data_IF_856308545513
#
_entry.id   IF_856308545513
#
_cell.length_a   1.000
_cell.length_b   1.000
_cell.length_c   1.000
_cell.angle_alpha   90.00
_cell.angle_beta   90.00
_cell.angle_gamma   90.00
#
_symmetry.space_group_name_H-M   'P 1'
#
loop_
_entity.id
_entity.type
_entity.pdbx_description
1 polymer ?
#
# COMPACT_ATOMS: atom_id res chain seq x y z
N UNK A 1 -36.84 -20.10 16.08
CA UNK A 1 -34.97 -19.89 16.09
C UNK A 1 -34.45 -18.70 17.01
N UNK A 2 -33.17 -18.73 17.75
CA UNK A 2 -32.92 -17.75 18.48
C UNK A 2 -31.78 -17.08 17.35
N UNK A 3 -31.99 -15.61 17.36
CA UNK A 3 -30.95 -14.65 16.03
C UNK A 3 -29.86 -14.69 16.86
N UNK A 4 -28.63 -14.65 15.90
CA UNK A 4 -27.32 -14.84 16.15
C UNK A 4 -27.18 -13.57 15.58
N UNK A 5 -26.50 -12.74 16.51
CA UNK A 5 -25.60 -11.14 16.12
C UNK A 5 -24.53 -11.48 15.78
N UNK A 6 -23.54 -10.95 14.60
CA UNK A 6 -22.11 -11.33 14.22
C UNK A 6 -22.10 -9.68 13.96
N UNK A 7 -20.55 -9.80 14.74
CA UNK A 7 -19.89 -7.87 14.11
C UNK A 7 -18.72 -8.48 13.52
N UNK A 8 -18.26 -7.85 12.29
CA UNK A 8 -17.20 -7.91 11.61
C UNK A 8 -16.43 -6.95 12.06
N UNK A 9 -15.40 -6.82 12.73
CA UNK A 9 -14.17 -5.57 13.08
C UNK A 9 -12.66 -5.80 11.75
N UNK A 10 -12.97 -4.66 10.85
CA UNK A 10 -11.86 -4.62 10.15
C UNK A 10 -10.63 -3.70 10.69
N UNK A 11 -9.51 -4.51 11.34
CA UNK A 11 -8.64 -3.38 11.54
C UNK A 11 -7.79 -2.81 9.97
N UNK A 12 -7.83 -1.84 9.91
CA UNK A 12 -7.06 -1.38 8.88
C UNK A 12 -5.72 -0.30 9.43
N UNK A 13 -4.42 -0.90 9.99
CA UNK A 13 -3.16 -0.16 10.07
C UNK A 13 -1.75 -0.16 9.31
N UNK A 14 -1.59 0.98 8.54
CA UNK A 14 -0.18 0.99 8.48
C UNK A 14 1.06 1.67 9.25
N UNK A 15 2.38 1.56 9.43
CA UNK A 15 2.94 2.13 9.93
C UNK A 15 3.82 3.38 9.20
N UNK A 16 3.92 4.14 9.64
CA UNK A 16 4.63 5.17 9.53
C UNK A 16 6.07 4.87 8.50
N UNK A 17 5.11 4.79 7.09
CA UNK A 17 6.57 4.76 6.20
C UNK A 17 7.76 6.10 5.48
N UNK A 18 6.75 7.32 6.15
CA UNK A 18 7.35 8.50 5.98
C UNK A 18 9.20 8.87 6.82
N UNK A 19 10.01 8.49 5.79
CA UNK A 19 11.19 9.45 6.51
C UNK A 19 11.21 10.39 7.21
N UNK A 20 10.73 11.10 8.35
CA UNK A 20 10.49 12.48 8.87
C UNK A 20 11.52 13.31 8.34
N UNK A 21 13.30 12.92 8.79
CA UNK A 21 14.62 13.60 8.39
C UNK A 21 14.87 13.40 6.85
N UNK A 22 13.95 13.54 6.11
CA UNK A 22 14.48 13.48 4.43
C UNK A 22 13.05 14.05 3.79
N UNK A 23 11.80 13.52 4.75
CA UNK A 23 10.43 13.97 3.69
C UNK A 23 9.92 12.79 2.68
N UNK A 24 10.81 11.60 2.75
CA UNK A 24 10.68 10.63 1.43
C UNK A 24 10.15 9.83 1.96
N UNK A 25 8.77 9.01 1.14
CA UNK A 25 8.31 7.96 1.75
C UNK A 25 9.24 6.59 1.26
N UNK A 26 9.26 5.67 2.21
CA UNK A 26 10.83 4.37 1.92
C UNK A 26 9.14 3.55 1.10
N UNK A 27 8.35 3.37 1.77
CA UNK A 27 7.24 2.05 1.08
C UNK A 27 5.89 2.84 0.81
N UNK A 28 5.89 2.11 -0.24
CA UNK A 28 4.11 2.85 -1.03
C UNK A 28 2.88 2.15 -0.63
N UNK A 29 2.91 1.42 0.69
CA UNK A 29 1.86 0.34 1.04
C UNK A 29 0.44 0.70 1.56
N UNK A 30 0.51 2.17 1.57
CA UNK A 30 -0.33 3.20 2.16
C UNK A 30 -1.32 3.13 0.65
N UNK A 31 -0.79 4.12 -0.18
CA UNK A 31 -1.15 4.06 -1.26
C UNK A 31 -1.75 2.60 -2.11
N UNK A 32 -0.89 2.06 -2.25
CA UNK A 32 -1.25 0.34 -2.94
C UNK A 32 -2.25 -0.21 -2.59
N UNK A 33 -2.29 -0.12 -0.81
CA UNK A 33 -3.55 -0.79 -0.20
C UNK A 33 -4.91 -0.11 -0.44
N UNK A 34 -4.76 1.55 -0.54
CA UNK A 34 -6.17 2.36 -0.64
C UNK A 34 -6.59 2.24 -1.78
N UNK A 35 -5.82 1.83 -3.30
CA UNK A 35 -6.38 1.90 -4.10
C UNK A 35 -6.95 0.06 -4.31
N UNK A 36 -5.87 -0.45 -3.85
CA UNK A 36 -6.92 -1.82 -3.67
C UNK A 36 -7.79 -2.58 -3.36
N UNK A 37 -7.32 -2.58 -1.79
CA UNK A 37 -7.69 -3.55 -0.49
C UNK A 37 -8.79 -2.28 0.35
N UNK A 38 -8.66 -1.30 0.05
CA UNK A 38 -9.47 -0.26 0.88
C UNK A 38 -10.81 -0.12 -0.11
N UNK A 39 -10.10 -0.03 -0.98
CA UNK A 39 -11.50 0.27 -2.56
C UNK A 39 -12.45 -0.38 -2.11
N UNK A 40 -11.86 -2.09 -2.47
CA UNK A 40 -12.16 -2.99 -2.65
C UNK A 40 -13.40 -3.57 -1.34
N UNK A 41 -13.11 -3.40 -0.18
CA UNK A 41 -13.43 -3.60 1.32
C UNK A 41 -14.84 -2.50 1.23
N UNK A 42 -14.83 -0.96 0.86
CA UNK A 42 -15.63 0.17 0.60
C UNK A 42 -17.05 -0.49 -0.19
N UNK A 43 -16.23 -1.23 -1.61
CA UNK A 43 -17.12 -1.41 -2.62
C UNK A 43 -17.97 -2.42 -1.93
N UNK A 44 -17.47 -3.62 -1.56
CA UNK A 44 -18.26 -4.61 -1.32
C UNK A 44 -19.61 -4.39 0.19
N UNK A 45 -18.85 -3.58 0.59
CA UNK A 45 -19.85 -3.60 1.59
C UNK A 45 -21.36 -2.10 1.29
N UNK A 46 -20.91 -1.50 0.44
CA UNK A 46 -21.98 -0.50 -0.67
C UNK A 46 -22.88 -1.35 -1.25
N UNK A 47 -22.27 -2.39 -1.79
CA UNK A 47 -23.12 -3.34 -2.66
C UNK A 47 -24.18 -4.77 -1.57
N UNK A 48 -23.68 -5.23 -0.95
CA UNK A 48 -23.96 -6.54 0.15
C UNK A 48 -24.61 -5.98 0.98
N UNK A 49 -24.55 -5.01 1.48
CA UNK A 49 -25.83 -4.32 2.53
C UNK A 49 -25.37 -4.61 3.86
N UNK A 50 -24.65 -5.46 3.86
CA UNK A 50 -23.92 -5.85 5.54
C UNK A 50 -23.30 -4.52 6.32
N UNK A 51 -23.60 -4.66 7.52
CA UNK A 51 -22.87 -3.88 8.94
C UNK A 51 -21.93 -4.55 9.36
N UNK A 52 -21.02 -3.49 9.30
CA UNK A 52 -19.49 -3.66 9.70
C UNK A 52 -18.93 -2.53 10.02
N UNK A 53 -17.90 -2.77 11.12
CA UNK A 53 -16.67 -1.39 11.23
C UNK A 53 -15.56 -1.72 10.79
N UNK A 54 -15.45 -0.45 10.42
CA UNK A 54 -13.16 -0.18 9.92
C UNK A 54 -12.63 0.41 10.86
N UNK A 55 -12.08 -0.15 11.50
CA UNK A 55 -10.68 0.78 12.63
C UNK A 55 -9.81 1.01 11.45
N UNK A 56 -9.86 2.88 11.14
CA UNK A 56 -8.39 3.42 11.21
C UNK A 56 -7.64 3.85 11.71
N UNK A 57 -6.21 3.37 11.55
CA UNK A 57 -4.97 4.07 12.30
C UNK A 57 -5.07 5.61 12.22
N UNK A 58 -4.94 6.52 12.91
CA UNK A 58 -4.74 8.07 12.90
C UNK A 58 -3.64 8.13 11.53
N UNK A 59 -2.26 7.38 11.81
CA UNK A 59 -0.62 8.03 10.99
C UNK A 59 -1.52 6.97 9.58
N UNK A 60 -2.18 5.75 9.26
CA UNK A 60 -2.57 5.81 8.12
C UNK A 60 -3.82 7.04 7.62
N UNK A 61 -4.48 7.20 8.08
CA UNK A 61 -5.16 8.40 7.33
C UNK A 61 -4.17 9.36 7.51
N UNK A 62 -3.59 9.73 7.70
CA UNK A 62 -2.59 10.70 7.73
C UNK A 62 -1.66 10.76 6.51
N UNK A 63 -1.10 9.64 6.31
CA UNK A 63 -0.44 9.32 5.27
C UNK A 63 -1.36 9.39 3.62
N UNK A 64 -2.44 8.74 4.31
CA UNK A 64 -3.56 8.59 3.13
C UNK A 64 -3.93 10.08 1.97
N UNK A 65 -3.89 10.97 3.08
CA UNK A 65 -3.91 12.68 2.98
C UNK A 65 -2.93 12.88 2.16
N UNK A 66 -1.69 12.59 2.64
CA UNK A 66 -0.34 12.75 2.12
C UNK A 66 -0.30 12.49 0.70
N UNK A 67 -1.07 11.29 0.38
CA UNK A 67 -0.80 10.74 -1.02
C UNK A 67 -1.88 11.17 -1.75
N UNK A 68 -3.24 11.52 -1.30
CA UNK A 68 -4.57 12.35 -1.99
C UNK A 68 -4.32 13.83 -2.29
N UNK A 69 -3.59 14.40 -1.66
CA UNK A 69 -3.24 15.76 -1.63
C UNK A 69 -1.91 16.00 -2.18
N UNK A 70 -1.34 15.07 -3.01
CA UNK A 70 0.01 14.87 -3.76
C UNK A 70 1.39 15.78 -2.97
N UNK A 71 1.16 15.78 -1.72
CA UNK A 71 2.29 15.77 -0.82
C UNK A 71 3.41 14.84 -0.15
N UNK A 72 2.81 13.17 -0.75
CA UNK A 72 3.29 12.40 -0.64
C UNK A 72 5.01 12.29 -1.80
N UNK A 73 5.97 12.51 -1.38
CA UNK A 73 7.44 12.38 -2.28
C UNK A 73 7.69 10.95 -1.68
N UNK A 74 7.80 10.08 -3.04
CA UNK A 74 7.16 8.31 -3.45
C UNK A 74 8.20 7.89 -3.80
N UNK A 75 9.38 7.62 -4.30
CA UNK A 75 10.30 7.03 -5.28
C UNK A 75 9.61 5.96 -5.70
N UNK A 76 8.33 5.37 -5.70
CA UNK A 76 7.71 4.00 -6.52
C UNK A 76 6.68 4.63 -7.26
N UNK A 77 6.17 5.81 -7.48
CA UNK A 77 5.38 7.14 -7.97
C UNK A 77 6.16 7.55 -8.54
N UNK A 78 7.24 8.41 -8.46
CA UNK A 78 8.13 9.07 -8.94
C UNK A 78 8.63 8.12 -10.49
N UNK A 79 9.31 7.58 -10.09
CA UNK A 79 9.67 5.86 -11.12
C UNK A 79 8.95 5.22 -11.59
N UNK A 80 7.44 5.33 -11.31
CA UNK A 80 6.49 4.57 -12.05
C UNK A 80 6.38 5.92 -12.81
N UNK A 81 6.22 7.25 -12.68
CA UNK A 81 5.65 8.35 -13.53
C UNK A 81 6.92 8.68 -14.55
N UNK A 82 8.17 8.71 -14.21
CA UNK A 82 9.61 8.93 -14.85
C UNK A 82 9.89 7.47 -16.20
N UNK A 83 9.39 8.49 -17.04
CA UNK A 83 9.75 7.58 -18.37
C UNK A 83 11.40 6.74 -18.82
N UNK A 84 11.06 5.40 -19.17
CA UNK A 84 12.20 4.80 -19.29
C UNK A 84 13.54 4.94 -19.56
N UNK A 85 13.39 6.00 -20.75
CA UNK A 85 14.10 6.45 -21.78
C UNK A 85 15.42 7.76 -20.80
N UNK A 86 15.07 8.10 -19.45
CA UNK A 86 15.31 9.33 -19.09
C UNK A 86 15.79 8.65 -17.36
N UNK A 87 15.62 7.18 -17.41
CA UNK A 87 15.84 6.47 -16.09
C UNK A 87 17.40 6.55 -15.94
N UNK A 88 18.60 6.80 -15.16
CA UNK A 88 19.51 6.55 -14.61
C UNK A 88 19.61 4.89 -14.16
N UNK A 89 21.09 4.03 -13.64
CA UNK A 89 21.25 2.89 -13.59
C UNK A 89 20.97 2.72 -12.03
N UNK A 90 20.96 3.46 -11.33
CA UNK A 90 20.38 3.64 -9.75
C UNK A 90 19.03 3.47 -9.52
N UNK A 91 18.33 4.43 -10.91
CA UNK A 91 16.58 4.49 -10.90
C UNK A 91 16.37 2.78 -11.07
N UNK A 92 16.94 2.11 -12.45
CA UNK A 92 16.72 0.53 -12.86
C UNK A 92 17.13 -0.13 -11.87
N UNK A 93 18.00 -0.12 -11.35
CA UNK A 93 18.36 -0.78 -10.13
C UNK A 93 16.99 -0.84 -9.22
N UNK A 94 16.71 -0.09 -8.73
CA UNK A 94 15.44 0.63 -7.97
C UNK A 94 14.38 -0.16 -8.15
N UNK A 95 13.68 -0.33 -9.51
CA UNK A 95 12.56 -0.81 -10.12
C UNK A 95 12.87 -2.07 -10.05
N UNK A 96 14.27 -2.56 -10.56
CA UNK A 96 14.23 -4.26 -10.72
C UNK A 96 14.18 -4.56 -9.01
N UNK A 97 14.51 -4.10 -8.27
CA UNK A 97 14.84 -4.67 -6.67
C UNK A 97 13.41 -4.34 -6.29
N UNK A 98 12.53 -3.52 -6.53
CA UNK A 98 11.30 -3.45 -6.00
C UNK A 98 9.27 -3.48 -6.79
N UNK A 99 10.02 -3.56 -8.30
CA UNK A 99 8.76 -3.33 -8.58
C UNK A 99 8.07 -5.24 -9.28
N UNK A 100 8.91 -5.64 -8.55
CA UNK A 100 8.64 -7.40 -8.31
C UNK A 100 8.06 -7.77 -6.97
N UNK A 101 7.52 -6.55 -5.74
CA UNK A 101 7.14 -6.65 -4.50
C UNK A 101 5.53 -7.26 -4.50
N UNK A 102 5.10 -8.42 -5.16
CA UNK A 102 3.72 -8.39 -5.54
C UNK A 102 3.92 -10.31 -5.53
N UNK A 103 2.78 -10.64 -4.87
CA UNK A 103 2.89 -12.45 -4.85
C UNK A 103 2.88 -13.07 -6.20
N UNK A 104 4.40 -13.68 -6.30
CA UNK A 104 4.89 -14.29 -7.03
C UNK A 104 3.66 -15.21 -7.90
N UNK A 105 2.90 -16.42 -7.06
CA UNK A 105 2.50 -17.25 -7.47
C UNK A 105 1.14 -16.97 -8.19
N UNK A 106 0.32 -16.17 -7.06
CA UNK A 106 -0.83 -15.66 -7.48
C UNK A 106 -1.04 -14.72 -8.06
N UNK A 107 0.14 -13.87 -8.34
CA UNK A 107 -0.37 -12.44 -9.29
C UNK A 107 0.52 -12.47 -10.68
N UNK A 108 2.31 -12.60 -10.28
CA UNK A 108 3.38 -12.43 -11.42
C UNK A 108 3.41 -13.59 -12.81
N UNK A 109 3.05 -14.90 -11.92
CA UNK A 109 3.09 -16.03 -12.84
C UNK A 109 2.07 -16.37 -13.70
N UNK A 110 0.67 -15.23 -13.07
CA UNK A 110 -0.39 -15.42 -13.93
C UNK A 110 -0.16 -14.33 -15.02
N UNK A 111 0.52 -13.82 -15.14
CA UNK A 111 1.04 -12.50 -16.24
C UNK A 111 2.06 -13.00 -17.34
N UNK A 112 1.81 -13.78 -18.12
CA UNK A 112 3.05 -13.95 -18.99
C UNK A 112 4.16 -12.88 -19.10
N UNK A 113 4.16 -11.80 -19.50
CA UNK A 113 5.10 -11.34 -19.35
C UNK A 113 5.71 -10.60 -18.19
N UNK A 114 4.80 -10.94 -17.02
CA UNK A 114 5.66 -9.72 -15.55
C UNK A 114 6.24 -11.52 -15.22
N UNK A 115 6.16 -12.37 -15.73
CA UNK A 115 6.88 -13.64 -15.18
C UNK A 115 8.05 -13.47 -16.01
N UNK A 116 7.93 -13.15 -17.33
CA UNK A 116 9.15 -13.02 -18.61
C UNK A 116 9.94 -12.41 -17.50
N UNK A 117 9.49 -11.09 -17.43
CA UNK A 117 10.50 -9.86 -16.74
C UNK A 117 10.61 -10.46 -15.17
N UNK A 118 10.14 -11.15 -14.84
CA UNK A 118 10.49 -11.36 -13.46
C UNK A 118 11.78 -12.46 -13.54
N UNK A 119 11.63 -13.49 -14.51
CA UNK A 119 12.67 -14.89 -14.87
C UNK A 119 13.96 -14.43 -15.01
N UNK A 120 13.64 -13.30 -16.30
CA UNK A 120 14.78 -12.06 -16.26
C UNK A 120 15.65 -11.64 -15.67
N UNK A 121 15.50 -10.76 -14.98
CA UNK A 121 15.81 -10.57 -13.40
C UNK A 121 16.61 -11.39 -13.14
N UNK A 122 16.20 -13.06 -12.60
CA UNK A 122 16.66 -13.88 -11.87
C UNK A 122 15.77 -13.50 -10.46
N UNK A 123 15.95 -14.77 -9.49
CA UNK A 123 15.38 -14.68 -8.53
C UNK A 123 15.90 -13.77 -7.25
N UNK A 124 17.15 -13.50 -6.89
CA UNK A 124 18.13 -12.63 -6.46
C UNK A 124 18.86 -11.62 -7.05
N UNK A 125 18.16 -10.73 -6.50
CA UNK A 125 18.84 -9.31 -7.03
C UNK A 125 19.93 -8.62 -6.23
N UNK A 126 20.90 -8.52 -5.89
CA UNK A 126 21.97 -7.77 -5.07
C UNK A 126 22.46 -6.76 -6.21
N UNK A 127 23.33 -6.30 -5.53
CA UNK A 127 23.68 -4.68 -6.11
C UNK A 127 24.99 -5.21 -7.25
N UNK A 128 25.75 -6.36 -6.61
CA UNK A 128 27.19 -6.78 -7.60
C UNK A 128 26.60 -7.05 -8.90
N UNK A 129 25.51 -7.98 -8.98
CA UNK A 129 24.51 -8.49 -10.25
C UNK A 129 24.14 -7.92 -11.22
N UNK A 130 23.99 -6.81 -10.35
CA UNK A 130 22.81 -5.89 -10.77
C UNK A 130 23.31 -5.01 -12.14
N UNK A 131 24.42 -5.18 -13.04
CA UNK A 131 24.69 -4.41 -13.95
C UNK A 131 24.81 -4.93 -14.88
N UNK A 132 24.81 -6.36 -15.52
CA UNK A 132 24.70 -7.20 -16.24
C UNK A 132 23.17 -7.43 -16.45
N UNK A 133 22.19 -7.37 -15.39
CA UNK A 133 21.14 -7.80 -15.71
C UNK A 133 20.51 -6.42 -15.99
N UNK A 134 20.76 -5.45 -15.73
CA UNK A 134 20.15 -4.00 -16.41
C UNK A 134 20.41 -4.30 -17.59
N UNK A 135 21.96 -4.24 -18.27
CA UNK A 135 21.99 -4.29 -19.24
C UNK A 135 21.06 -5.44 -20.74
N UNK A 136 20.43 -6.36 -20.16
CA UNK A 136 19.73 -7.39 -20.68
C UNK A 136 18.51 -6.22 -20.63
N UNK A 137 17.70 -5.77 -19.61
CA UNK A 137 16.57 -4.86 -19.94
C UNK A 137 17.07 -3.37 -20.97
N UNK A 138 15.18 -3.77 -21.72
CA UNK A 138 15.32 -2.80 -23.05
C UNK A 138 14.38 -1.84 -22.13
N UNK A 139 14.13 -0.73 -22.67
CA UNK A 139 13.10 0.69 -22.22
C UNK A 139 12.15 0.11 -22.34
N UNK A 140 11.48 -0.92 -22.77
CA UNK A 140 10.14 -1.74 -23.14
C UNK A 140 9.98 -2.55 -21.95
N UNK A 141 11.22 -3.43 -21.56
CA UNK A 141 10.84 -3.76 -20.40
C UNK A 141 10.98 -3.27 -19.18
N UNK A 142 11.28 -2.09 -18.80
CA UNK A 142 11.29 -1.18 -18.00
C UNK A 142 9.53 -0.64 -17.95
N UNK A 143 9.11 -0.13 -19.25
CA UNK A 143 8.09 0.49 -19.52
C UNK A 143 6.91 -1.18 -18.82
N UNK A 144 7.04 -2.01 -19.29
CA UNK A 144 5.98 -3.16 -19.28
C UNK A 144 5.75 -3.41 -17.65
N UNK A 145 7.58 -3.46 -16.84
CA UNK A 145 6.95 -3.77 -15.53
C UNK A 145 6.59 -2.14 -14.50
N UNK A 146 6.77 -1.26 -15.20
CA UNK A 146 5.97 0.01 -14.15
C UNK A 146 4.64 -0.68 -14.48
N UNK A 147 3.93 -0.52 -15.70
CA UNK A 147 3.14 -0.89 -15.73
C UNK A 147 2.04 -2.24 -15.02
N UNK A 148 2.61 -3.35 -15.12
CA UNK A 148 2.38 -4.81 -14.44
C UNK A 148 2.47 -4.42 -12.91
N UNK A 149 3.20 -3.85 -12.16
CA UNK A 149 3.59 -3.62 -11.02
C UNK A 149 1.85 -2.76 -10.66
N UNK A 150 2.25 -1.46 -11.15
CA UNK A 150 0.94 -0.86 -10.64
C UNK A 150 -0.14 -1.18 -11.01
N UNK A 151 -0.41 -1.65 -12.38
CA UNK A 151 -1.67 -2.82 -12.40
C UNK A 151 -2.16 -3.70 -11.64
N UNK A 152 -0.90 -4.44 -11.30
CA UNK A 152 -0.95 -5.77 -10.12
C UNK A 152 -2.07 -5.18 -8.95
N UNK A 153 -1.68 -3.74 -8.69
CA UNK A 153 -2.37 -3.29 -7.02
C UNK A 153 -3.79 -2.54 -7.66
N UNK A 154 -4.58 -2.65 -8.79
CA UNK A 154 -5.73 -2.48 -8.98
C UNK A 154 -6.91 -3.55 -8.23
N UNK A 155 -7.59 -3.10 -7.30
CA UNK A 155 -8.68 -4.14 -6.75
C UNK A 155 -10.01 -4.77 -8.78
N UNK A 156 -9.91 -5.98 -8.11
CA UNK A 156 -10.77 -6.72 -9.03
C UNK A 156 -12.06 -6.37 -9.71
N UNK A 157 -12.93 -5.18 -8.63
CA UNK A 157 -13.58 -4.38 -8.72
C UNK A 157 -13.53 -3.25 -9.68
N UNK A 158 -12.45 -2.81 -8.66
CA UNK A 158 -12.01 -1.35 -10.05
C UNK A 158 -11.78 -2.21 -11.58
N UNK A 159 -11.38 -3.12 -11.95
CA UNK A 159 -10.89 -3.52 -13.13
C UNK A 159 -12.23 -4.25 -13.88
N UNK A 160 -13.03 -4.35 -13.03
CA UNK A 160 -14.66 -4.63 -13.81
C UNK A 160 -15.43 -3.43 -14.15
N UNK A 161 -15.20 -2.49 -13.20
CA UNK A 161 -15.97 -1.18 -13.73
C UNK A 161 -15.16 -0.29 -14.50
N UNK A 162 -13.89 -0.52 -14.58
CA UNK A 162 -13.41 0.22 -15.58
C UNK A 162 -12.99 -0.12 -16.67
N UNK A 163 -13.23 0.46 -17.79
CA UNK A 163 -12.95 -0.56 -19.41
C UNK A 163 -11.79 -0.44 -19.47
N UNK A 164 -11.08 0.77 -19.60
CA UNK A 164 -9.67 1.46 -19.34
C UNK A 164 -8.45 0.39 -18.74
N UNK A 165 -8.86 0.33 -17.35
CA UNK A 165 -8.36 -0.55 -16.92
C UNK A 165 -8.25 -1.77 -16.78
N UNK A 166 -9.73 -2.56 -17.69
CA UNK A 166 -9.57 -3.50 -18.10
C UNK A 166 -8.92 -4.10 -19.23
N UNK A 167 -8.89 -3.13 -20.07
CA UNK A 167 -8.64 -3.10 -21.70
C UNK A 167 -7.04 -3.31 -21.37
N UNK A 168 -5.78 -2.37 -20.07
CA UNK A 168 -5.01 -2.58 -20.18
C UNK A 168 -4.62 -4.10 -19.20
N UNK A 169 -5.42 -4.46 -18.62
CA UNK A 169 -5.17 -5.96 -17.91
C UNK A 169 -5.29 -7.16 -19.11
N UNK A 170 -6.17 -7.37 -20.27
CA UNK A 170 -5.78 -7.74 -21.09
C UNK A 170 -5.03 -7.50 -22.30
N UNK A 171 -4.64 -6.83 -22.09
CA UNK A 171 -3.13 -6.69 -23.00
C UNK A 171 -2.14 -6.88 -22.63
N UNK A 172 -1.94 -6.99 -21.75
CA UNK A 172 -1.03 -7.99 -20.92
C UNK A 172 0.74 -7.63 -20.90
N UNK A 173 0.71 -7.00 -21.84
CA UNK A 173 2.29 -6.35 -22.18
C UNK A 173 2.22 -5.57 -23.61
N UNK A 174 3.72 -4.83 -24.34
CA UNK A 174 4.06 -3.77 -24.79
C UNK A 174 3.70 -2.68 -24.50
N UNK A 175 3.20 -2.17 -23.65
CA UNK A 175 2.68 -0.96 -22.78
C UNK A 175 2.92 0.34 -23.84
N UNK A 176 2.45 1.49 -24.36
CA UNK A 176 2.43 2.67 -24.24
C UNK A 176 3.06 3.65 -22.84
N UNK A 177 4.11 4.87 -23.42
CA UNK A 177 4.27 5.53 -22.14
C UNK A 177 2.63 6.36 -21.67
N UNK A 178 1.68 6.71 -22.77
CA UNK A 178 0.41 7.38 -22.76
C UNK A 178 -0.44 5.75 -21.38
N UNK A 179 -0.24 4.61 -21.69
CA UNK A 179 -1.13 3.94 -21.22
C UNK A 179 -0.74 3.89 -20.02
N UNK A 180 0.41 3.86 -19.43
CA UNK A 180 1.14 3.72 -18.46
C UNK A 180 0.68 5.05 -17.44
N UNK A 181 0.44 6.03 -18.40
CA UNK A 181 -0.25 7.44 -17.60
C UNK A 181 -1.53 7.42 -17.09
N UNK A 182 -2.05 7.02 -18.15
CA UNK A 182 -3.33 7.11 -18.45
C UNK A 182 -3.69 6.09 -16.57
N UNK A 183 -2.98 4.99 -16.62
CA UNK A 183 -3.17 3.91 -15.34
C UNK A 183 -2.98 4.70 -13.94
N UNK A 184 -1.28 5.81 -14.10
CA UNK A 184 -1.14 5.91 -13.04
C UNK A 184 -2.50 7.18 -12.74
N UNK A 185 -2.92 8.07 -13.43
CA UNK A 185 -3.83 8.90 -13.16
C UNK A 185 -5.30 8.12 -12.85
N UNK A 186 -5.59 7.02 -13.24
CA UNK A 186 -6.90 6.41 -12.79
C UNK A 186 -6.87 5.54 -11.33
N UNK A 187 -5.60 5.27 -10.52
CA UNK A 187 -4.86 4.76 -9.47
C UNK A 187 -5.24 6.16 -8.36
N UNK A 188 -4.49 7.55 -9.15
CA UNK A 188 -5.24 8.78 -7.99
C UNK A 188 -6.56 9.04 -8.10
N UNK A 189 -7.50 8.74 -9.21
CA UNK A 189 -9.15 8.95 -8.70
C UNK A 189 -9.00 7.78 -7.99
N UNK A 190 -8.59 6.81 -7.64
CA UNK A 190 -9.29 5.69 -7.24
C UNK A 190 -9.14 5.80 -5.55
N UNK A 191 -7.72 6.81 -5.28
CA UNK A 191 -7.15 7.12 -3.71
C UNK A 191 -8.30 7.72 -3.50
N UNK A 192 -9.17 9.12 -4.26
CA UNK A 192 -9.66 10.18 -3.73
C UNK A 192 -11.78 9.39 -3.93
N UNK A 193 -11.40 8.57 -4.56
CA UNK A 193 -12.93 7.36 -4.66
C UNK A 193 -12.90 7.04 -3.23
N UNK A 194 -12.08 6.07 -2.56
CA UNK A 194 -11.55 5.08 -1.81
C UNK A 194 -12.37 5.79 -0.51
N UNK A 195 -11.89 7.08 -0.41
CA UNK A 195 -11.54 8.31 1.09
C UNK A 195 -13.61 8.29 0.91
N UNK A 196 -14.10 9.04 0.08
CA UNK A 196 -15.28 9.58 -0.56
C UNK A 196 -16.09 8.60 -0.17
N UNK A 197 -15.94 7.41 -0.42
CA UNK A 197 -16.79 6.04 -0.19
C UNK A 197 -17.21 5.61 1.48
N UNK A 198 -15.55 5.82 2.17
CA UNK A 198 -15.83 5.28 3.38
C UNK A 198 -16.78 6.37 4.26
N UNK A 199 -16.02 7.87 3.57
CA UNK A 199 -17.56 8.81 4.20
C UNK A 199 -18.64 9.15 4.10
N UNK A 200 -19.38 8.41 2.98
CA UNK A 200 -20.66 8.34 2.44
C UNK A 200 -20.91 6.94 3.01
N UNK A 201 -20.62 5.74 3.13
CA UNK A 201 -21.06 4.64 3.66
C UNK A 201 -21.13 5.15 5.24
N UNK A 202 -20.59 5.53 5.76
CA UNK A 202 -20.54 6.57 7.82
C UNK A 202 -21.55 6.79 7.47
N UNK A 203 -21.82 8.27 6.89
CA UNK A 203 -23.02 9.02 6.40
C UNK A 203 -24.26 8.24 6.58
N UNK A 204 -24.37 7.30 5.73
CA UNK A 204 -25.61 6.80 5.81
C UNK A 204 -25.77 5.02 6.69
N UNK A 205 -24.85 5.14 7.30
CA UNK A 205 -25.05 4.44 8.60
C UNK A 205 -24.86 3.17 8.02
N UNK A 206 -24.08 2.41 7.17
CA UNK A 206 -23.60 1.14 6.73
C UNK A 206 -23.00 0.67 7.26
N UNK A 207 -22.02 1.60 7.83
CA UNK A 207 -20.78 1.05 8.38
C UNK A 207 -20.23 2.01 9.59
N UNK A 208 -20.32 1.46 10.61
CA UNK A 208 -19.50 2.47 11.51
C UNK A 208 -17.94 2.39 11.74
N UNK A 209 -17.09 3.63 12.27
CA UNK A 209 -15.87 3.23 12.30
C UNK A 209 -15.31 4.06 13.63
N UNK A 210 -14.10 3.34 13.43
CA UNK A 210 -13.65 3.61 14.97
C UNK A 210 -11.64 3.67 14.65
N UNK A 211 -11.31 3.91 16.23
CA UNK A 211 -9.87 4.29 16.15
C UNK A 211 -8.96 3.60 16.56
N UNK A 212 -7.82 4.57 16.72
CA UNK A 212 -6.76 3.41 17.48
C UNK A 212 -5.91 4.74 18.36
N UNK A 213 -4.89 4.68 18.90
CA UNK A 213 -3.87 5.28 19.18
C UNK A 213 -2.61 5.86 18.32
N UNK A 214 -2.77 6.80 18.21
CA UNK A 214 -2.11 8.22 16.93
C UNK A 214 -1.33 7.30 15.94
N UNK A 215 -0.05 6.77 16.27
CA UNK A 215 0.99 5.64 15.89
C UNK A 215 0.67 4.69 15.90
N UNK A 216 0.24 4.15 16.21
CA UNK A 216 -0.32 2.48 17.02
C UNK A 216 0.69 1.90 17.42
N UNK A 217 1.05 2.15 18.61
CA UNK A 217 1.81 1.97 19.89
C UNK A 217 1.24 0.80 20.20
N UNK A 218 2.70 -0.01 20.84
CA UNK A 218 2.00 -1.16 22.02
C UNK A 218 2.10 -0.59 23.41
N UNK A 219 1.03 0.10 23.61
CA UNK A 219 0.70 0.64 24.65
C UNK A 219 0.94 0.58 26.23
N UNK A 220 1.42 -0.91 26.27
CA UNK A 220 1.76 -1.44 27.86
C UNK A 220 3.35 -1.28 27.96
N UNK A 221 3.84 -1.59 27.09
CA UNK A 221 5.87 -0.77 26.56
C UNK A 221 5.63 0.26 26.63
N UNK A 222 4.58 1.05 26.48
CA UNK A 222 5.27 3.07 26.41
C UNK A 222 5.24 3.39 27.81
N UNK A 223 3.98 2.76 28.96
CA UNK A 223 3.74 2.66 30.17
C UNK A 223 5.20 2.35 30.55
N UNK A 224 5.84 1.05 30.86
CA UNK A 224 6.81 0.49 31.02
C UNK A 224 7.36 -0.58 30.59
N UNK A 225 7.97 -0.67 29.77
CA UNK A 225 8.73 -2.01 29.53
C UNK A 225 8.79 -3.79 30.10
N UNK A 226 8.86 -2.79 31.39
CA UNK A 226 8.46 -3.79 33.13
C UNK A 226 7.34 -4.58 33.11
N UNK A 227 6.63 -4.02 32.56
CA UNK A 227 5.15 -5.00 32.33
C UNK A 227 5.41 -6.38 31.41
N UNK A 228 6.38 -6.89 30.62
CA UNK A 228 6.30 -7.58 29.75
C UNK A 228 6.84 -9.10 31.02
N UNK A 229 7.63 -8.52 31.72
CA UNK A 229 7.42 -9.49 32.73
C UNK A 229 6.46 -10.45 33.27
N UNK A 230 5.29 -10.15 32.39
CA UNK A 230 3.94 -10.34 33.58
C UNK A 230 3.66 -11.96 32.22
N UNK A 231 3.86 -11.66 30.87
CA UNK A 231 3.99 -12.62 29.85
C UNK A 231 5.00 -13.67 29.79
N UNK A 232 6.25 -13.28 29.52
CA UNK A 232 7.34 -13.92 29.55
C UNK A 232 9.14 -13.27 29.83
N UNK A 233 9.32 -14.62 30.31
CA UNK A 233 10.82 -14.07 30.65
C UNK A 233 11.71 -14.08 29.54
N UNK A 234 11.99 -12.79 29.51
CA UNK A 234 12.81 -12.16 28.17
C UNK A 234 13.68 -11.02 29.00
N UNK A 235 14.90 -10.75 28.30
CA UNK A 235 16.03 -9.93 28.30
C UNK A 235 15.08 -8.56 28.18
N UNK A 236 15.44 -7.56 29.07
CA UNK A 236 14.82 -5.92 28.69
C UNK A 236 15.70 -5.49 29.09
N UNK A 237 15.24 -3.97 28.67
CA UNK A 237 16.36 -2.59 28.67
C UNK A 237 16.33 -2.51 30.32
N UNK A 238 17.98 -2.13 30.88
CA UNK A 238 18.12 -1.26 31.53
C UNK A 238 19.00 -0.12 31.72
N UNK A 239 18.25 1.19 32.39
CA UNK A 239 17.09 1.31 32.83
C UNK A 239 15.60 0.68 32.12
N UNK A 240 14.39 0.63 32.22
CA UNK A 240 13.68 0.34 31.83
C UNK A 240 12.95 1.50 30.88
N UNK A 241 12.57 1.36 29.84
CA UNK A 241 11.38 2.47 29.58
C UNK A 241 10.79 3.01 29.65
N UNK A 242 10.17 3.41 30.22
CA UNK A 242 8.65 4.42 30.75
C UNK A 242 8.49 5.83 30.07
N UNK A 243 7.02 5.96 29.27
CA UNK A 243 6.92 7.45 28.64
C UNK A 243 5.19 7.39 29.11
N UNK A 244 4.93 6.99 30.32
CA UNK A 244 2.91 7.40 30.25
C UNK A 244 2.89 8.39 29.77
N UNK A 245 3.69 9.69 30.04
CA UNK A 245 2.84 10.91 29.15
C UNK A 245 2.66 10.79 27.62
N UNK A 246 3.72 10.01 26.95
CA UNK A 246 3.24 9.82 25.46
C UNK A 246 2.17 8.67 25.27
N UNK A 247 2.12 7.83 25.99
CA UNK A 247 0.35 7.49 25.92
C UNK A 247 -0.48 8.05 25.60
N UNK A 248 -0.49 9.11 26.70
CA UNK A 248 -1.39 10.33 27.31
C UNK A 248 -1.94 10.88 25.30
N UNK A 249 -0.87 11.60 24.95
CA UNK A 249 -0.18 12.16 23.36
C UNK A 249 -1.18 11.23 22.87
N UNK A 250 -0.74 9.88 22.23
CA UNK A 250 -0.97 9.07 21.75
C UNK A 250 -2.33 8.95 21.53
N UNK A 251 -3.25 9.24 22.18
CA UNK A 251 -4.72 8.88 22.65
C UNK A 251 -5.37 10.12 22.61
N UNK A 252 -4.97 11.44 22.82
CA UNK A 252 -5.09 12.41 22.61
C UNK A 252 -5.17 12.87 20.97
N UNK A 253 -4.01 12.46 20.23
CA UNK A 253 -3.96 12.89 19.06
C UNK A 253 -4.34 11.89 17.87
N UNK A 254 -5.15 10.75 18.44
CA UNK A 254 -5.98 9.46 17.85
C UNK A 254 -7.13 9.54 17.90
N UNK A 255 -7.86 10.92 18.40
CA UNK A 255 -9.57 10.74 18.42
C UNK A 255 -9.27 12.13 17.40
#
# INVERSE_FOLDING_TARGET
MSKLYISFLWHFHQPFYKDFSKGVYLLPWVRLHLIKNYHMMAKLVDRESVKVTFNFTPCLVEQMFDYIDKKADDPFINLSLKSPTSLNEEEKIFILKNFFNVNLDKVIKKNPRYSELFFKRGYSFDREKSYKVIKSFSDQDFLDLQVLFNLSWVSEIALREDEELRRLKDKGERFTEREKLTLLKKQESLMKESMLMFKELYRNEKIEISTSPYSHPIMPLIINTDIAKRCQNTPLPSPPFSRPEDLNLQLKEGK
#
